data_IF_777078398571
#
_entry.id   IF_777078398571
#
_cell.length_a   1.000
_cell.length_b   1.000
_cell.length_c   1.000
_cell.angle_alpha   90.00
_cell.angle_beta   90.00
_cell.angle_gamma   90.00
#
_symmetry.space_group_name_H-M   'P 1'
#
loop_
_entity.id
_entity.type
_entity.pdbx_description
1 polymer ?
#
# COMPACT_ATOMS: atom_id res chain seq x y z
N UNK A 1 -8.59 -45.74 -3.72
CA UNK A 1 -8.66 -45.85 -5.16
C UNK A 1 -7.93 -43.71 -4.99
N UNK A 2 -7.47 -43.85 -6.50
CA UNK A 2 -7.03 -42.61 -7.19
C UNK A 2 -8.11 -41.53 -7.43
N UNK A 3 -8.60 -40.90 -6.69
CA UNK A 3 -8.96 -39.76 -7.76
C UNK A 3 -8.81 -39.42 -8.99
N UNK A 4 -10.04 -39.21 -10.24
CA UNK A 4 -9.43 -38.67 -11.71
C UNK A 4 -9.84 -37.70 -11.57
N UNK A 5 -8.84 -36.45 -12.42
CA UNK A 5 -9.34 -35.54 -12.79
C UNK A 5 -9.75 -35.44 -14.35
N UNK A 6 -10.98 -35.30 -14.56
CA UNK A 6 -11.53 -35.19 -16.26
C UNK A 6 -11.57 -33.82 -16.48
N UNK A 7 -11.01 -33.33 -17.24
CA UNK A 7 -11.16 -31.92 -17.94
C UNK A 7 -12.30 -32.23 -19.07
N UNK A 8 -13.10 -30.58 -19.18
CA UNK A 8 -14.04 -30.59 -20.31
C UNK A 8 -13.98 -29.38 -21.33
N UNK A 9 -14.55 -29.13 -21.95
CA UNK A 9 -14.83 -27.94 -22.91
C UNK A 9 -15.60 -28.42 -23.81
N UNK A 10 -16.88 -27.61 -24.11
CA UNK A 10 -17.58 -27.64 -24.80
C UNK A 10 -16.99 -27.31 -26.28
N UNK A 11 -17.47 -28.94 -27.43
CA UNK A 11 -16.75 -28.80 -28.70
C UNK A 11 -17.53 -27.60 -29.33
N UNK A 12 -18.79 -27.43 -28.96
CA UNK A 12 -19.37 -26.64 -30.12
C UNK A 12 -20.11 -25.71 -28.73
N UNK A 13 -20.73 -24.32 -29.20
CA UNK A 13 -21.02 -23.16 -28.39
C UNK A 13 -22.60 -23.44 -28.27
N UNK A 14 -22.80 -23.63 -26.75
CA UNK A 14 -23.81 -23.82 -26.33
C UNK A 14 -25.07 -22.68 -26.14
N UNK A 15 -26.22 -22.93 -26.75
CA UNK A 15 -27.14 -21.96 -27.28
C UNK A 15 -27.78 -21.54 -25.91
N UNK A 16 -28.26 -20.25 -25.51
CA UNK A 16 -29.06 -19.95 -23.89
C UNK A 16 -29.66 -18.23 -24.37
N UNK A 17 -30.62 -18.15 -23.54
CA UNK A 17 -31.09 -16.85 -23.27
C UNK A 17 -30.94 -16.01 -21.88
N UNK A 18 -30.93 -14.73 -21.84
CA UNK A 18 -30.53 -14.51 -20.29
C UNK A 18 -31.92 -14.31 -19.29
N UNK A 19 -32.28 -14.26 -18.58
CA UNK A 19 -33.82 -13.74 -17.78
C UNK A 19 -34.20 -12.65 -18.54
N UNK A 20 -35.26 -12.54 -19.13
CA UNK A 20 -35.62 -10.86 -19.32
C UNK A 20 -35.31 -10.61 -21.07
N UNK A 21 -34.66 -11.28 -21.58
CA UNK A 21 -33.64 -10.98 -23.21
C UNK A 21 -34.32 -12.14 -24.22
N UNK A 22 -34.33 -11.52 -25.43
CA UNK A 22 -35.36 -11.93 -26.45
C UNK A 22 -34.24 -12.63 -27.56
N UNK A 23 -32.74 -12.54 -27.09
CA UNK A 23 -31.61 -12.78 -27.77
C UNK A 23 -31.33 -14.49 -27.49
N UNK A 24 -31.23 -14.86 -28.34
CA UNK A 24 -30.16 -16.28 -28.24
C UNK A 24 -29.08 -15.77 -28.65
N UNK A 25 -28.30 -16.21 -27.62
CA UNK A 25 -27.24 -16.16 -27.12
C UNK A 25 -26.07 -17.60 -27.59
N UNK A 26 -24.93 -17.50 -27.54
CA UNK A 26 -24.06 -18.93 -27.13
C UNK A 26 -23.04 -18.51 -26.86
N UNK A 27 -22.41 -19.52 -25.98
CA UNK A 27 -21.45 -19.47 -24.81
C UNK A 27 -20.60 -21.10 -24.92
N UNK A 28 -18.79 -20.77 -24.65
CA UNK A 28 -18.48 -21.93 -24.99
C UNK A 28 -18.02 -22.07 -23.42
N UNK A 29 -17.46 -23.37 -22.43
CA UNK A 29 -17.45 -23.15 -21.16
C UNK A 29 -16.19 -24.57 -21.14
N UNK A 30 -15.19 -23.82 -20.52
CA UNK A 30 -14.43 -25.11 -20.49
C UNK A 30 -14.48 -25.03 -18.11
N UNK A 31 -13.54 -26.05 -18.09
CA UNK A 31 -13.82 -26.76 -16.75
C UNK A 31 -12.89 -28.42 -16.53
N UNK A 32 -13.63 -28.57 -15.36
CA UNK A 32 -13.05 -29.74 -14.75
C UNK A 32 -13.79 -30.34 -13.54
N UNK A 33 -13.92 -31.38 -13.77
CA UNK A 33 -14.61 -32.69 -12.16
C UNK A 33 -13.17 -33.10 -11.56
N UNK A 34 -13.07 -33.51 -10.26
CA UNK A 34 -12.34 -34.08 -9.33
C UNK A 34 -13.59 -34.89 -8.16
N UNK A 35 -13.32 -36.28 -9.59
CA UNK A 35 -13.99 -37.55 -8.97
C UNK A 35 -13.15 -38.25 -8.07
N UNK A 36 -13.94 -38.18 -6.38
CA UNK A 36 -13.29 -38.90 -5.56
C UNK A 36 -13.23 -40.79 -5.21
N UNK A 37 -14.67 -40.83 -5.90
CA UNK A 37 -15.37 -41.86 -5.53
C UNK A 37 -16.71 -42.19 -6.96
N UNK A 38 -16.45 -43.31 -7.63
CA UNK A 38 -17.41 -43.27 -8.56
C UNK A 38 -17.24 -44.85 -9.23
N UNK A 39 -18.26 -45.76 -10.03
CA UNK A 39 -18.14 -46.91 -10.58
C UNK A 39 -17.48 -46.66 -11.68
N UNK A 40 -16.06 -47.35 -11.72
CA UNK A 40 -14.96 -47.17 -12.64
C UNK A 40 -15.73 -48.01 -13.91
N UNK A 41 -16.38 -48.83 -13.48
CA UNK A 41 -16.59 -49.99 -14.87
C UNK A 41 -17.81 -49.31 -15.62
N UNK A 42 -18.90 -48.92 -14.90
CA UNK A 42 -20.14 -47.84 -16.10
C UNK A 42 -19.18 -46.63 -17.07
N UNK A 43 -17.88 -46.32 -16.46
CA UNK A 43 -17.63 -45.20 -17.35
C UNK A 43 -16.37 -45.21 -18.27
N UNK A 44 -15.71 -46.78 -17.87
CA UNK A 44 -14.86 -47.07 -18.88
C UNK A 44 -13.86 -48.03 -18.34
N UNK A 45 -12.67 -49.11 -19.44
CA UNK A 45 -12.04 -50.04 -18.93
C UNK A 45 -10.68 -48.95 -18.71
N UNK A 46 -10.36 -48.21 -19.71
CA UNK A 46 -9.08 -47.33 -19.21
C UNK A 46 -8.88 -46.13 -18.38
N UNK A 47 -8.45 -45.26 -18.29
CA UNK A 47 -8.34 -44.16 -17.12
C UNK A 47 -8.76 -43.27 -18.46
N UNK A 48 -8.23 -43.39 -19.55
CA UNK A 48 -8.82 -42.11 -20.57
C UNK A 48 -9.73 -42.28 -21.24
N UNK A 49 -10.67 -43.55 -21.19
CA UNK A 49 -12.14 -43.84 -21.54
C UNK A 49 -12.73 -42.84 -20.50
N UNK A 50 -12.00 -43.60 -19.47
CA UNK A 50 -12.81 -42.84 -18.09
C UNK A 50 -12.84 -41.45 -17.92
N UNK A 51 -12.12 -40.54 -18.29
CA UNK A 51 -11.66 -39.15 -18.48
C UNK A 51 -12.78 -38.77 -19.47
N UNK A 52 -12.88 -39.56 -20.58
CA UNK A 52 -13.67 -38.77 -21.61
C UNK A 52 -15.33 -38.96 -21.31
N UNK A 53 -15.30 -40.26 -20.93
CA UNK A 53 -17.14 -40.57 -20.40
C UNK A 53 -17.20 -39.25 -19.58
N UNK A 54 -16.72 -38.99 -18.23
CA UNK A 54 -16.89 -38.09 -17.62
C UNK A 54 -16.66 -36.56 -17.90
N UNK A 55 -15.52 -36.16 -19.04
CA UNK A 55 -16.26 -35.17 -19.32
C UNK A 55 -17.28 -35.06 -20.59
N UNK A 56 -17.35 -36.03 -20.88
CA UNK A 56 -19.05 -35.88 -21.69
C UNK A 56 -20.02 -35.91 -21.19
N UNK A 57 -20.05 -36.58 -19.41
CA UNK A 57 -21.23 -36.56 -18.91
C UNK A 57 -21.38 -34.82 -18.09
N UNK A 58 -20.55 -34.10 -18.24
CA UNK A 58 -19.97 -32.55 -17.39
C UNK A 58 -21.08 -32.20 -18.75
N UNK A 59 -20.38 -32.35 -20.01
CA UNK A 59 -20.80 -31.24 -20.92
C UNK A 59 -22.61 -31.78 -21.75
N UNK A 60 -22.77 -33.04 -21.04
CA UNK A 60 -24.42 -32.99 -21.27
C UNK A 60 -25.31 -32.43 -20.34
N UNK A 61 -24.45 -32.26 -19.06
CA UNK A 61 -25.52 -31.81 -18.26
C UNK A 61 -25.32 -30.49 -18.11
N UNK A 62 -24.36 -29.60 -18.23
CA UNK A 62 -24.04 -28.24 -18.46
C UNK A 62 -25.03 -27.92 -19.92
N UNK A 63 -25.01 -28.36 -20.64
CA UNK A 63 -26.22 -28.28 -21.91
C UNK A 63 -27.68 -28.29 -21.49
N UNK A 64 -27.55 -29.30 -20.45
CA UNK A 64 -29.14 -29.27 -19.97
C UNK A 64 -29.27 -27.87 -19.10
N UNK A 65 -28.56 -27.98 -18.66
CA UNK A 65 -28.56 -26.16 -17.51
C UNK A 65 -28.67 -25.26 -17.98
N UNK A 66 -27.66 -25.26 -18.93
CA UNK A 66 -27.73 -24.10 -19.91
C UNK A 66 -28.89 -23.62 -20.85
N UNK A 67 -29.36 -24.86 -21.08
CA UNK A 67 -30.75 -24.76 -21.76
C UNK A 67 -31.90 -23.87 -21.43
N UNK A 68 -31.66 -24.22 -19.79
CA UNK A 68 -33.06 -24.03 -18.93
C UNK A 68 -32.70 -22.22 -18.09
N UNK A 69 -31.29 -21.81 -18.65
CA UNK A 69 -30.65 -20.77 -17.63
C UNK A 69 -31.55 -19.09 -17.76
N UNK A 70 -32.62 -18.97 -18.67
CA UNK A 70 -33.55 -17.74 -18.82
C UNK A 70 -34.55 -18.08 -17.69
N UNK A 71 -34.13 -19.08 -16.95
CA UNK A 71 -34.75 -19.02 -15.48
C UNK A 71 -34.33 -18.39 -14.26
N UNK A 72 -32.99 -18.43 -14.22
CA UNK A 72 -32.28 -18.02 -13.36
C UNK A 72 -31.92 -16.53 -13.49
N UNK A 73 -32.20 -16.26 -12.34
CA UNK A 73 -32.12 -14.65 -11.47
C UNK A 73 -30.81 -14.35 -11.73
N UNK A 74 -29.65 -14.67 -12.11
CA UNK A 74 -28.19 -14.56 -12.43
C UNK A 74 -28.10 -14.32 -14.01
N UNK A 75 -26.90 -13.60 -13.74
CA UNK A 75 -26.34 -13.24 -15.33
C UNK A 75 -25.19 -14.14 -15.56
N UNK A 76 -25.20 -14.90 -16.81
CA UNK A 76 -24.30 -16.17 -16.85
C UNK A 76 -22.23 -15.87 -16.50
N UNK A 77 -22.15 -14.62 -17.44
CA UNK A 77 -20.88 -14.16 -17.24
C UNK A 77 -20.47 -13.73 -15.89
N UNK A 78 -21.28 -13.42 -15.25
CA UNK A 78 -20.98 -12.66 -13.88
C UNK A 78 -20.85 -13.77 -12.99
N UNK A 79 -22.02 -14.52 -12.72
CA UNK A 79 -22.05 -15.74 -11.78
C UNK A 79 -22.34 -17.16 -12.26
N UNK A 80 -22.50 -17.35 -13.51
CA UNK A 80 -22.66 -18.88 -13.56
C UNK A 80 -21.45 -19.58 -13.61
N UNK A 81 -20.23 -19.71 -13.42
CA UNK A 81 -19.08 -20.22 -13.28
C UNK A 81 -19.54 -21.50 -11.26
N UNK A 82 -19.47 -20.01 -10.67
CA UNK A 82 -20.36 -20.75 -9.59
C UNK A 82 -21.37 -21.90 -9.37
N UNK A 83 -22.54 -21.07 -10.25
CA UNK A 83 -23.86 -21.78 -10.01
C UNK A 83 -23.83 -22.94 -11.19
N UNK A 84 -23.55 -23.05 -11.97
CA UNK A 84 -23.14 -24.25 -12.48
C UNK A 84 -22.22 -25.46 -12.28
N UNK A 85 -21.39 -24.98 -10.92
CA UNK A 85 -20.45 -25.78 -10.75
C UNK A 85 -21.19 -26.54 -9.60
N UNK A 86 -22.09 -25.69 -8.64
CA UNK A 86 -23.21 -26.45 -8.03
C UNK A 86 -23.92 -27.24 -8.48
N UNK A 87 -24.56 -26.82 -9.82
CA UNK A 87 -25.54 -27.87 -10.23
C UNK A 87 -24.80 -28.91 -10.54
N UNK A 88 -23.51 -28.71 -10.89
CA UNK A 88 -23.12 -30.22 -11.97
C UNK A 88 -22.84 -30.99 -10.26
N UNK A 89 -22.20 -30.37 -9.13
CA UNK A 89 -22.06 -30.95 -7.82
C UNK A 89 -23.11 -31.73 -7.49
N UNK A 90 -24.39 -31.19 -7.63
CA UNK A 90 -25.37 -32.10 -8.10
C UNK A 90 -25.34 -33.09 -8.18
N UNK A 91 -25.71 -33.12 -10.03
CA UNK A 91 -25.37 -34.17 -10.72
C UNK A 91 -25.18 -35.19 -10.59
N UNK A 92 -23.29 -35.11 -9.69
CA UNK A 92 -22.44 -35.92 -9.56
C UNK A 92 -23.41 -36.92 -8.66
N UNK A 93 -23.78 -36.41 -7.75
CA UNK A 93 -24.39 -36.89 -6.55
C UNK A 93 -25.51 -37.70 -7.34
N UNK A 94 -26.26 -37.07 -7.84
CA UNK A 94 -27.48 -38.02 -8.25
C UNK A 94 -26.42 -39.13 -8.92
N UNK A 95 -25.93 -39.11 -9.73
CA UNK A 95 -25.24 -39.99 -10.48
C UNK A 95 -24.14 -41.31 -9.73
N UNK A 96 -24.69 -40.88 -8.22
CA UNK A 96 -23.57 -41.89 -7.70
C UNK A 96 -22.09 -41.75 -7.27
N UNK A 97 -21.83 -40.22 -7.72
CA UNK A 97 -20.44 -40.11 -7.66
C UNK A 97 -19.88 -38.96 -6.22
N UNK A 98 -18.86 -39.04 -5.98
CA UNK A 98 -18.52 -38.08 -5.20
C UNK A 98 -17.36 -37.71 -5.40
N UNK A 99 -17.71 -36.16 -5.50
CA UNK A 99 -15.97 -35.59 -6.13
C UNK A 99 -16.44 -33.57 -5.96
N UNK A 100 -15.97 -32.40 -6.79
CA UNK A 100 -16.29 -31.13 -6.98
C UNK A 100 -15.90 -31.17 -8.62
N UNK A 101 -16.79 -30.18 -8.72
CA UNK A 101 -16.88 -29.68 -10.09
C UNK A 101 -16.34 -28.05 -10.06
N UNK A 102 -15.36 -27.34 -11.04
CA UNK A 102 -14.66 -25.94 -11.51
C UNK A 102 -15.05 -25.82 -12.45
N UNK A 103 -16.10 -24.42 -12.96
CA UNK A 103 -15.75 -23.99 -14.34
C UNK A 103 -15.13 -23.06 -14.27
N UNK A 104 -14.07 -23.30 -15.16
CA UNK A 104 -12.67 -22.34 -15.50
C UNK A 104 -12.82 -20.98 -15.64
N UNK A 105 -13.86 -21.46 -17.15
CA UNK A 105 -14.09 -20.14 -18.10
C UNK A 105 -15.59 -20.41 -18.92
N UNK A 106 -15.76 -19.45 -19.11
CA UNK A 106 -17.47 -19.53 -19.74
C UNK A 106 -17.33 -17.80 -20.64
N UNK A 107 -16.88 -17.82 -22.19
CA UNK A 107 -16.66 -17.22 -23.22
C UNK A 107 -17.83 -17.53 -24.03
N UNK A 108 -18.78 -16.28 -23.93
CA UNK A 108 -19.18 -15.89 -25.34
C UNK A 108 -18.50 -15.09 -26.13
N UNK A 109 -18.63 -15.91 -27.80
CA UNK A 109 -18.40 -15.88 -28.90
C UNK A 109 -18.18 -14.45 -29.34
N UNK A 110 -17.24 -14.22 -30.13
CA UNK A 110 -16.85 -13.07 -30.12
C UNK A 110 -17.74 -12.11 -31.47
N UNK A 111 -18.69 -13.15 -32.23
CA UNK A 111 -19.45 -13.36 -33.38
C UNK A 111 -20.69 -12.31 -32.28
N UNK A 112 -20.96 -12.52 -31.07
CA UNK A 112 -22.54 -12.04 -30.51
C UNK A 112 -22.14 -11.50 -29.44
N UNK A 113 -20.61 -11.44 -29.01
CA UNK A 113 -20.12 -10.60 -27.70
C UNK A 113 -20.33 -9.02 -28.02
N UNK A 114 -20.74 -8.29 -28.63
CA UNK A 114 -21.01 -7.03 -28.72
C UNK A 114 -22.19 -6.91 -28.53
N UNK A 115 -23.18 -7.51 -28.67
CA UNK A 115 -24.82 -7.71 -28.69
C UNK A 115 -24.74 -7.89 -27.32
N UNK A 116 -24.44 -9.19 -26.62
CA UNK A 116 -24.09 -9.41 -25.07
C UNK A 116 -23.61 -8.29 -24.17
N UNK A 117 -22.60 -7.48 -24.47
CA UNK A 117 -22.15 -6.14 -23.67
C UNK A 117 -23.24 -4.87 -24.07
N UNK A 118 -23.72 -5.25 -25.08
CA UNK A 118 -24.78 -3.76 -24.91
C UNK A 118 -26.44 -4.20 -24.49
N UNK A 119 -26.56 -5.64 -24.40
CA UNK A 119 -28.06 -5.84 -24.19
C UNK A 119 -28.13 -6.04 -22.91
N UNK A 120 -26.93 -7.13 -22.12
CA UNK A 120 -27.32 -8.00 -20.81
C UNK A 120 -26.35 -7.23 -20.53
N UNK A 121 -24.74 -6.72 -20.06
CA UNK A 121 -23.53 -6.36 -19.17
C UNK A 121 -23.74 -4.79 -19.16
N UNK A 122 -24.28 -4.06 -19.66
CA UNK A 122 -24.39 -2.91 -20.04
C UNK A 122 -25.82 -2.44 -19.07
N UNK A 123 -26.59 -2.89 -19.17
CA UNK A 123 -27.94 -2.97 -18.10
C UNK A 123 -27.34 -2.80 -16.79
N UNK A 124 -26.81 -4.14 -16.75
CA UNK A 124 -26.38 -4.90 -15.69
C UNK A 124 -25.49 -3.92 -14.60
N UNK A 125 -24.61 -3.60 -15.08
CA UNK A 125 -24.21 -2.63 -14.68
C UNK A 125 -24.18 -1.39 -14.62
N UNK A 126 -24.63 -0.66 -15.37
CA UNK A 126 -25.83 0.30 -14.93
C UNK A 126 -26.65 0.40 -13.82
N UNK A 127 -27.73 -1.18 -13.81
CA UNK A 127 -28.43 -1.21 -12.71
C UNK A 127 -27.47 -1.66 -11.30
N UNK A 128 -26.46 -1.96 -11.16
CA UNK A 128 -25.44 -2.21 -10.21
C UNK A 128 -25.11 -0.71 -9.74
N UNK A 129 -25.00 0.07 -10.88
CA UNK A 129 -23.94 1.35 -10.33
C UNK A 129 -25.12 2.35 -9.41
N UNK A 130 -26.67 2.18 -10.16
CA UNK A 130 -27.51 3.16 -9.44
C UNK A 130 -27.95 2.67 -8.18
N UNK A 131 -27.84 1.19 -7.95
CA UNK A 131 -28.52 0.79 -7.06
C UNK A 131 -27.66 1.43 -5.86
N UNK A 132 -26.12 1.13 -5.88
CA UNK A 132 -24.86 1.57 -5.46
C UNK A 132 -24.83 3.07 -5.31
N UNK A 133 -25.61 3.94 -6.28
CA UNK A 133 -25.85 5.07 -5.28
C UNK A 133 -27.24 5.44 -4.56
N UNK A 134 -27.87 4.64 -4.89
CA UNK A 134 -29.21 4.83 -3.99
C UNK A 134 -28.86 4.21 -2.67
N UNK A 135 -27.72 3.12 -2.39
CA UNK A 135 -27.13 2.58 -1.34
C UNK A 135 -26.41 4.12 -0.27
N UNK A 136 -25.47 4.78 -1.17
CA UNK A 136 -24.78 6.14 -0.78
C UNK A 136 -25.70 6.86 -0.57
N UNK A 137 -26.64 7.22 -1.12
CA UNK A 137 -27.70 8.32 -0.61
C UNK A 137 -28.79 8.22 0.54
N UNK A 138 -28.57 6.92 0.71
CA UNK A 138 -29.63 6.11 1.87
C UNK A 138 -28.99 5.87 2.80
N UNK A 139 -27.25 5.97 2.89
CA UNK A 139 -26.18 5.91 3.84
C UNK A 139 -25.79 7.30 4.53
N UNK A 140 -26.10 8.50 3.53
CA UNK A 140 -25.77 9.62 3.99
C UNK A 140 -26.40 10.44 4.39
N UNK A 141 -26.30 10.33 5.89
CA UNK A 141 -26.94 11.24 7.28
C UNK A 141 -26.11 12.18 7.64
N UNK A 142 -26.63 13.57 7.78
CA UNK A 142 -26.33 14.75 7.94
C UNK A 142 -25.12 14.76 8.95
N UNK A 143 -24.22 15.04 8.30
CA UNK A 143 -23.41 15.56 9.76
C UNK A 143 -22.96 16.98 9.55
N UNK A 144 -22.52 17.26 10.96
CA UNK A 144 -21.85 18.97 10.76
C UNK A 144 -20.25 19.30 9.99
N UNK A 145 -19.66 20.18 10.51
CA UNK A 145 -18.37 21.13 10.14
C UNK A 145 -17.20 19.84 9.99
N UNK A 146 -16.52 19.11 9.77
CA UNK A 146 -15.17 18.76 9.19
C UNK A 146 -14.62 18.97 10.62
N UNK A 147 -13.93 18.56 11.44
CA UNK A 147 -12.90 19.63 12.41
C UNK A 147 -11.71 18.52 12.18
N UNK A 148 -11.62 17.51 11.38
CA UNK A 148 -10.14 16.93 11.23
C UNK A 148 -10.76 16.00 10.14
N UNK A 149 -9.43 15.95 9.12
CA UNK A 149 -9.02 14.75 8.11
C UNK A 149 -8.06 14.38 7.98
N UNK A 150 -7.47 13.05 7.85
CA UNK A 150 -6.70 12.27 8.05
C UNK A 150 -6.47 11.45 7.03
N UNK A 151 -5.32 11.39 5.98
CA UNK A 151 -5.22 10.01 5.35
C UNK A 151 -4.00 9.52 6.02
N UNK A 152 -4.03 8.21 6.47
CA UNK A 152 -3.22 7.09 6.28
C UNK A 152 -2.89 6.62 5.38
N UNK A 153 -1.37 5.59 5.46
CA UNK A 153 -0.96 4.84 4.42
C UNK A 153 -0.12 4.15 5.40
N UNK A 154 -0.01 2.98 5.16
CA UNK A 154 1.05 2.16 5.63
C UNK A 154 1.12 0.93 4.75
N UNK A 155 2.29 0.93 4.45
CA UNK A 155 3.10 -0.46 3.85
C UNK A 155 4.07 -1.32 4.65
N UNK A 156 3.61 -2.78 4.88
CA UNK A 156 4.13 -3.95 5.29
C UNK A 156 5.20 -4.24 4.30
N UNK A 157 6.36 -4.17 5.18
CA UNK A 157 7.57 -4.45 4.34
C UNK A 157 7.37 -6.52 5.37
N UNK A 158 7.75 -7.28 4.22
CA UNK A 158 8.45 -8.47 4.37
C UNK A 158 9.82 -8.61 5.36
N UNK A 159 10.44 -7.69 5.63
CA UNK A 159 11.19 -7.58 6.00
C UNK A 159 11.50 -7.03 7.37
N UNK A 160 12.44 -6.88 8.82
CA UNK A 160 12.20 -6.06 10.01
C UNK A 160 12.92 -4.48 9.44
N UNK A 161 11.80 -3.89 9.77
CA UNK A 161 12.25 -2.39 9.17
C UNK A 161 12.10 -1.77 7.87
N UNK A 162 11.53 -2.64 6.93
CA UNK A 162 11.14 -2.10 5.81
C UNK A 162 9.76 -1.92 6.23
N UNK A 163 9.26 -1.55 7.14
CA UNK A 163 7.49 -1.30 7.35
C UNK A 163 7.66 0.46 6.64
N UNK A 164 6.88 1.00 6.42
CA UNK A 164 6.49 2.58 6.56
C UNK A 164 4.90 3.00 6.65
N UNK A 165 4.96 4.12 7.19
CA UNK A 165 3.87 4.64 7.81
C UNK A 165 3.94 6.03 7.49
N UNK A 166 2.81 6.63 6.88
CA UNK A 166 2.64 8.10 6.75
C UNK A 166 1.17 8.41 6.46
N UNK A 167 1.37 9.11 7.79
CA UNK A 167 0.13 10.01 7.70
C UNK A 167 -0.01 11.48 7.68
N UNK A 168 -1.13 12.09 6.74
CA UNK A 168 -1.36 13.38 6.06
C UNK A 168 -2.30 13.49 7.13
N UNK A 169 -2.84 14.89 7.49
CA UNK A 169 -3.87 15.33 8.62
C UNK A 169 -3.54 16.88 8.38
N UNK A 170 -5.30 17.34 7.96
CA UNK A 170 -5.60 18.42 8.74
C UNK A 170 -7.26 18.78 9.58
N UNK A 171 -6.36 19.72 10.25
CA UNK A 171 -6.98 20.34 11.37
C UNK A 171 -7.79 21.62 11.38
N UNK A 172 -9.10 21.48 12.28
CA UNK A 172 -9.56 23.04 12.43
C UNK A 172 -9.89 23.04 13.69
N UNK A 173 -8.70 24.11 14.23
CA UNK A 173 -8.60 24.56 15.30
C UNK A 173 -9.66 25.57 16.01
N UNK A 174 -10.37 25.62 17.51
CA UNK A 174 -11.21 26.50 17.57
C UNK A 174 -10.50 27.86 17.63
N UNK A 175 -9.28 28.29 17.62
CA UNK A 175 -8.78 29.54 17.43
C UNK A 175 -8.89 29.97 15.60
N UNK A 176 -9.41 29.38 15.06
CA UNK A 176 -9.80 29.38 13.83
C UNK A 176 -8.04 28.89 13.31
N UNK A 177 -7.36 28.69 13.93
CA UNK A 177 -5.91 27.88 13.31
C UNK A 177 -6.83 26.83 12.05
N UNK A 178 -5.92 26.81 10.93
CA UNK A 178 -5.97 25.77 10.24
C UNK A 178 -4.53 25.21 10.15
N UNK A 179 -4.26 23.73 10.54
CA UNK A 179 -3.00 23.00 10.06
C UNK A 179 -3.22 21.95 9.54
N UNK A 180 -2.31 21.55 8.39
CA UNK A 180 -1.88 20.80 7.87
C UNK A 180 -0.80 20.11 8.22
N UNK A 181 -0.87 18.45 8.13
CA UNK A 181 0.69 18.18 9.20
C UNK A 181 0.95 16.96 8.19
N UNK A 182 2.38 16.48 8.16
CA UNK A 182 2.54 15.64 7.72
C UNK A 182 3.63 14.55 8.52
N UNK A 183 3.56 13.43 8.67
CA UNK A 183 4.24 12.74 9.71
C UNK A 183 4.35 11.10 8.89
N UNK A 184 5.67 11.08 8.51
CA UNK A 184 6.33 9.93 7.69
C UNK A 184 7.30 9.08 8.30
N UNK A 185 7.57 8.15 8.64
CA UNK A 185 8.27 7.03 9.31
C UNK A 185 8.63 5.95 7.81
N UNK A 186 9.96 5.90 8.22
CA UNK A 186 9.93 4.52 7.07
C UNK A 186 11.77 4.55 6.71
N UNK A 187 11.99 3.35 6.81
CA UNK A 187 13.85 2.99 6.50
C UNK A 187 14.60 3.93 7.60
N UNK A 188 13.93 3.22 8.52
CA UNK A 188 14.79 4.12 9.84
C UNK A 188 14.72 5.88 10.14
N UNK A 189 13.86 6.35 8.83
CA UNK A 189 13.64 7.71 8.73
C UNK A 189 12.29 8.52 10.01
N UNK A 190 12.01 9.28 10.16
CA UNK A 190 11.24 9.88 10.74
C UNK A 190 11.16 11.10 10.22
N UNK A 191 10.25 11.36 9.58
CA UNK A 191 9.94 13.13 9.00
C UNK A 191 8.13 13.69 9.87
N UNK A 192 8.35 14.78 10.64
CA UNK A 192 7.25 15.72 10.79
C UNK A 192 7.21 17.13 10.26
N UNK A 193 6.39 17.21 9.56
CA UNK A 193 5.98 18.70 9.01
C UNK A 193 4.50 18.94 9.80
N UNK A 194 4.87 20.27 9.57
CA UNK A 194 3.45 21.56 10.25
C UNK A 194 2.89 22.31 9.41
N UNK A 195 2.30 22.88 8.53
CA UNK A 195 2.02 24.00 7.91
C UNK A 195 0.76 24.63 8.06
N UNK A 196 0.68 25.78 8.79
CA UNK A 196 -0.41 26.74 8.93
C UNK A 196 -1.06 27.25 7.82
N UNK A 197 -2.24 26.40 7.06
CA UNK A 197 -2.50 26.47 5.62
C UNK A 197 -3.57 27.55 5.85
N UNK A 198 -4.52 28.35 4.50
CA UNK A 198 -5.26 29.03 4.28
C UNK A 198 -6.92 28.63 4.35
N UNK A 199 -7.99 29.18 4.79
CA UNK A 199 -9.18 28.90 4.90
C UNK A 199 -9.37 28.35 3.32
N UNK A 200 -9.27 28.80 2.15
CA UNK A 200 -9.74 28.41 1.01
C UNK A 200 -9.54 27.06 0.32
N UNK A 201 -8.16 27.25 0.86
CA UNK A 201 -7.14 25.37 0.22
C UNK A 201 -7.59 24.61 1.18
N UNK A 202 -7.99 24.65 2.81
CA UNK A 202 -8.44 23.75 3.28
C UNK A 202 -10.35 23.23 3.00
N UNK A 203 -10.99 24.43 2.55
CA UNK A 203 -12.41 24.29 2.52
C UNK A 203 -12.83 23.23 1.17
N UNK A 204 -11.81 23.39 0.39
CA UNK A 204 -11.82 22.22 -0.54
C UNK A 204 -11.61 20.75 -0.55
N UNK A 205 -11.02 20.65 0.84
CA UNK A 205 -11.42 19.04 1.70
C UNK A 205 -12.94 19.19 2.06
N UNK A 206 -13.12 19.95 2.51
CA UNK A 206 -14.35 19.58 3.35
C UNK A 206 -15.53 19.58 2.23
N UNK A 207 -15.66 20.36 0.92
CA UNK A 207 -16.20 19.91 -0.17
C UNK A 207 -16.07 19.01 -0.92
N UNK A 208 -15.12 18.03 -1.04
CA UNK A 208 -15.00 17.05 -1.74
C UNK A 208 -15.09 16.10 -0.73
N UNK A 209 -15.25 16.00 0.60
CA UNK A 209 -15.72 14.86 1.70
C UNK A 209 -16.95 14.98 1.49
N UNK A 210 -17.44 16.46 1.49
CA UNK A 210 -18.85 16.35 0.99
C UNK A 210 -19.87 16.05 -0.08
N UNK A 211 -19.10 16.06 -1.23
CA UNK A 211 -19.55 16.12 -2.19
C UNK A 211 -19.31 14.44 -3.55
N UNK A 212 -18.44 13.86 -2.52
CA UNK A 212 -18.16 12.46 -2.82
C UNK A 212 -18.71 11.75 -1.35
N UNK A 213 -19.56 12.22 -0.71
CA UNK A 213 -20.39 11.65 0.65
C UNK A 213 -19.57 10.43 0.81
N UNK A 214 -17.90 11.07 1.59
CA UNK A 214 -16.96 10.15 2.17
C UNK A 214 -17.44 9.45 3.41
N UNK A 215 -18.52 10.07 4.14
CA UNK A 215 -19.00 9.84 5.76
C UNK A 215 -19.79 8.41 4.90
N UNK A 216 -20.78 8.53 4.14
CA UNK A 216 -21.56 7.61 3.88
C UNK A 216 -20.84 6.20 3.05
N UNK A 217 -19.96 6.61 2.25
CA UNK A 217 -19.44 5.01 1.62
C UNK A 217 -18.33 4.66 2.95
N UNK A 218 -18.08 5.55 4.28
CA UNK A 218 -17.47 5.20 5.33
C UNK A 218 -17.79 3.55 5.60
N UNK A 219 -19.65 3.78 6.03
CA UNK A 219 -20.37 2.92 6.74
C UNK A 219 -21.78 1.90 5.58
N UNK A 220 -20.89 2.04 4.37
CA UNK A 220 -20.71 0.81 3.13
C UNK A 220 -20.25 -0.72 3.41
N UNK A 221 -20.48 -1.66 3.39
CA UNK A 221 -19.90 -3.23 3.07
C UNK A 221 -19.24 -3.06 1.90
N UNK A 222 -18.20 -2.34 1.66
CA UNK A 222 -16.78 -2.49 0.58
C UNK A 222 -16.44 -4.01 0.62
N UNK A 223 -17.00 -5.07 -0.54
CA UNK A 223 -16.55 -6.03 -0.84
C UNK A 223 -14.97 -6.51 -1.36
N UNK A 224 -14.32 -5.97 -0.24
CA UNK A 224 -12.94 -6.05 -0.47
C UNK A 224 -12.37 -7.46 -0.95
N UNK A 225 -11.55 -7.10 -2.29
CA UNK A 225 -10.77 -8.03 -2.58
C UNK A 225 -9.86 -8.84 -1.54
N UNK A 226 -10.23 -10.37 -1.28
CA UNK A 226 -9.26 -10.95 -1.00
C UNK A 226 -7.86 -10.27 -0.79
N UNK A 227 -7.03 -10.69 0.35
CA UNK A 227 -5.70 -10.09 0.07
C UNK A 227 -4.92 -11.00 -0.54
N UNK A 228 -4.32 -9.59 -1.29
CA UNK A 228 -3.11 -10.14 -1.70
C UNK A 228 -2.08 -9.93 -1.17
N UNK A 229 -0.74 -11.02 -0.94
CA UNK A 229 0.11 -10.95 0.18
C UNK A 229 1.15 -9.61 0.22
N UNK A 230 1.17 -8.57 -0.60
CA UNK A 230 1.76 -6.85 -0.60
C UNK A 230 0.56 -6.11 0.10
N UNK A 231 1.60 -5.63 1.06
CA UNK A 231 0.16 -4.78 2.04
C UNK A 231 0.83 -3.20 1.88
N UNK A 232 0.43 -2.38 0.86
CA UNK A 232 0.00 -1.07 1.67
C UNK A 232 -1.09 -1.03 1.48
N UNK A 233 -1.65 -0.58 2.66
CA UNK A 233 -3.23 -0.06 3.14
C UNK A 233 -3.34 1.49 3.13
N UNK A 234 -3.97 2.20 2.52
CA UNK A 234 -4.77 3.25 3.12
C UNK A 234 -6.16 3.60 3.42
N UNK A 235 -6.12 4.21 4.57
CA UNK A 235 -7.65 4.45 5.22
C UNK A 235 -7.37 6.15 5.40
N UNK A 236 -8.79 6.74 5.25
CA UNK A 236 -9.45 7.79 5.75
C UNK A 236 -9.91 7.87 6.65
N UNK A 237 -9.32 8.93 7.71
CA UNK A 237 -10.40 9.03 9.03
C UNK A 237 -10.91 10.61 8.82
N UNK A 238 -12.30 10.76 8.74
CA UNK A 238 -13.01 11.64 9.30
C UNK A 238 -13.47 12.44 10.31
N UNK A 239 -13.03 13.30 11.28
CA UNK A 239 -14.25 13.97 12.41
C UNK A 239 -14.86 14.79 12.10
N UNK A 240 -16.26 14.76 12.62
CA UNK A 240 -17.47 15.90 12.39
C UNK A 240 -17.55 16.49 13.74
N UNK A 241 -17.91 17.89 13.54
CA UNK A 241 -18.87 18.18 14.96
C UNK A 241 -20.48 18.43 14.87
N UNK A 242 -21.07 17.73 15.13
CA UNK A 242 -22.10 16.80 15.41
C UNK A 242 -22.80 17.76 16.11
N UNK A 243 -22.61 18.70 16.79
CA UNK A 243 -23.61 19.51 18.01
C UNK A 243 -24.32 20.24 17.15
N UNK A 244 -23.78 21.27 16.35
CA UNK A 244 -24.91 21.95 15.73
C UNK A 244 -26.00 21.48 14.54
N UNK A 245 -26.63 19.84 14.74
CA UNK A 245 -27.34 19.24 14.44
C UNK A 245 -28.05 18.19 15.58
N UNK A 246 -27.49 18.32 16.71
CA UNK A 246 -27.98 17.78 18.03
C UNK A 246 -27.01 16.64 18.45
N UNK A 247 -26.27 15.92 17.57
CA UNK A 247 -25.07 14.88 17.79
C UNK A 247 -23.89 14.94 18.46
N UNK A 248 -22.85 14.45 18.58
CA UNK A 248 -21.81 14.41 19.34
C UNK A 248 -20.86 15.33 18.71
N UNK A 249 -19.92 15.98 19.85
CA UNK A 249 -18.73 17.04 19.26
C UNK A 249 -17.55 16.10 18.74
N UNK A 250 -17.78 14.97 18.61
CA UNK A 250 -16.58 14.37 17.92
C UNK A 250 -17.04 12.83 16.99
N UNK A 251 -17.91 13.02 16.19
CA UNK A 251 -18.28 11.98 15.33
C UNK A 251 -17.26 11.38 14.43
N UNK A 252 -16.43 10.51 14.52
CA UNK A 252 -15.57 9.91 13.42
C UNK A 252 -16.24 8.77 13.03
N UNK A 253 -15.63 8.68 11.64
CA UNK A 253 -15.97 8.08 10.41
C UNK A 253 -14.88 7.61 9.32
N UNK A 254 -14.87 6.03 9.54
CA UNK A 254 -13.10 6.17 8.79
C UNK A 254 -13.80 5.25 7.76
N UNK A 255 -13.05 5.17 6.36
CA UNK A 255 -13.25 4.66 5.39
C UNK A 255 -12.01 4.13 4.90
N UNK A 256 -12.50 2.90 4.71
CA UNK A 256 -11.12 1.61 4.33
C UNK A 256 -11.26 1.54 2.94
N UNK A 257 -10.17 2.35 2.22
CA UNK A 257 -9.53 2.74 0.76
C UNK A 257 -9.23 0.98 0.54
N UNK A 258 -8.65 -0.09 1.06
CA UNK A 258 -7.73 -1.33 0.87
C UNK A 258 -6.94 -1.15 0.53
N UNK A 259 -6.51 -2.31 -0.06
CA UNK A 259 -5.54 -2.48 -0.68
C UNK A 259 -5.04 -0.97 -1.76
N UNK A 260 -3.67 -0.51 -1.87
CA UNK A 260 -3.98 0.47 -2.58
C UNK A 260 -4.12 0.41 -4.31
N UNK A 261 -5.01 0.92 -4.93
CA UNK A 261 -5.40 0.84 -6.10
C UNK A 261 -6.40 0.12 -7.00
N UNK A 262 -7.63 -0.35 -6.06
CA UNK A 262 -8.46 -1.28 -6.54
C UNK A 262 -9.99 -0.63 -6.30
N UNK A 263 -10.45 -0.09 -5.36
CA UNK A 263 -11.70 0.31 -5.21
C UNK A 263 -12.10 1.98 -5.54
N UNK A 264 -11.44 2.79 -4.48
CA UNK A 264 -10.80 3.95 -4.33
C UNK A 264 -10.34 4.81 -5.04
N UNK A 265 -9.27 4.05 -5.94
CA UNK A 265 -8.33 4.78 -6.61
C UNK A 265 -8.11 6.63 -6.76
N UNK A 266 -9.56 6.96 -7.33
CA UNK A 266 -10.00 8.22 -8.25
C UNK A 266 -10.01 9.16 -6.32
N UNK A 267 -10.69 8.42 -5.30
CA UNK A 267 -10.78 9.20 -4.04
C UNK A 267 -9.36 9.90 -3.47
N UNK A 268 -8.33 8.42 -3.62
CA UNK A 268 -7.15 8.36 -3.08
C UNK A 268 -6.09 9.75 -3.75
N UNK A 269 -6.29 9.30 -5.02
CA UNK A 269 -5.97 10.14 -6.17
C UNK A 269 -5.74 11.71 -5.50
N UNK A 270 -7.32 11.95 -5.33
CA UNK A 270 -7.74 13.44 -5.15
C UNK A 270 -7.70 13.77 -3.93
N UNK A 271 -7.53 12.79 -2.96
CA UNK A 271 -7.32 13.15 -1.36
C UNK A 271 -5.47 13.59 -1.31
N UNK A 272 -5.16 12.84 -2.23
CA UNK A 272 -3.35 13.63 -2.34
C UNK A 272 -3.06 14.74 -2.91
N UNK A 273 -3.89 14.83 -4.20
CA UNK A 273 -3.82 16.29 -4.96
C UNK A 273 -4.15 17.35 -3.75
N UNK A 274 -5.65 17.26 -2.76
CA UNK A 274 -6.18 18.38 -1.92
C UNK A 274 -4.73 18.45 -0.74
N UNK A 275 -4.35 17.29 -0.28
CA UNK A 275 -3.03 17.64 0.40
C UNK A 275 -1.85 18.09 0.26
N UNK A 276 -1.14 17.64 -1.15
CA UNK A 276 -0.32 18.47 -1.57
C UNK A 276 -0.35 19.77 -2.11
N UNK A 277 -1.76 19.96 -2.44
CA UNK A 277 -1.96 21.51 -2.39
C UNK A 277 -1.99 22.54 -1.12
N UNK A 278 -2.73 21.66 -0.13
CA UNK A 278 -2.35 22.26 0.96
C UNK A 278 -1.10 22.39 2.08
N UNK A 279 -0.19 21.64 1.65
CA UNK A 279 1.35 21.37 1.68
C UNK A 279 2.25 22.23 0.88
N UNK A 280 1.57 22.86 -0.21
CA UNK A 280 2.50 23.72 -1.11
C UNK A 280 2.06 25.49 -0.95
N UNK A 281 0.43 25.32 -0.67
CA UNK A 281 0.29 26.80 0.10
C UNK A 281 0.43 27.51 0.81
N UNK A 282 0.51 26.23 2.15
CA UNK A 282 0.95 26.75 3.65
C UNK A 282 1.90 26.73 3.71
N UNK A 283 2.27 27.96 4.87
CA UNK A 283 3.46 28.18 5.82
C UNK A 283 3.79 27.12 6.31
N UNK A 284 5.51 26.75 6.22
CA UNK A 284 5.96 25.65 7.01
C UNK A 284 6.35 26.12 8.56
N UNK A 285 5.81 25.94 9.48
CA UNK A 285 5.53 26.31 10.98
C UNK A 285 6.63 25.47 12.13
N UNK A 286 6.66 24.19 11.54
CA UNK A 286 7.27 22.78 12.23
C UNK A 286 8.26 22.13 10.83
N UNK A 287 9.53 21.63 11.17
CA UNK A 287 10.06 20.51 10.44
C UNK A 287 11.01 19.93 11.13
N UNK A 288 10.82 18.57 11.14
CA UNK A 288 11.36 17.61 12.17
C UNK A 288 12.07 16.64 11.04
N UNK A 289 13.65 16.49 11.18
CA UNK A 289 13.61 14.95 10.55
C UNK A 289 14.67 14.03 11.40
N UNK A 290 14.49 12.82 11.76
CA UNK A 290 15.15 12.11 12.33
C UNK A 290 15.83 10.88 11.53
N UNK A 291 17.13 11.17 11.24
CA UNK A 291 17.75 9.71 10.42
C UNK A 291 18.59 8.98 11.67
N UNK A 292 17.88 8.11 11.98
CA UNK A 292 19.15 7.12 13.15
C UNK A 292 17.92 6.07 13.77
N UNK A 293 16.48 6.13 13.73
CA UNK A 293 15.76 5.28 14.54
C UNK A 293 15.92 3.94 14.00
N UNK A 294 16.25 3.58 12.82
CA UNK A 294 16.67 2.31 12.55
C UNK A 294 17.55 1.40 12.62
N UNK A 295 18.88 2.38 12.23
CA UNK A 295 20.22 2.10 13.32
C UNK A 295 20.19 1.60 14.07
N UNK A 296 19.89 2.68 15.25
CA UNK A 296 20.08 2.12 16.61
C UNK A 296 19.19 0.74 16.98
N UNK A 297 17.55 0.82 16.56
CA UNK A 297 17.28 -0.54 16.68
C UNK A 297 17.66 -1.70 16.19
N UNK A 298 18.36 -1.64 14.80
CA UNK A 298 18.96 -2.96 14.02
C UNK A 298 20.52 -3.11 15.00
N UNK A 299 21.34 -1.96 15.86
CA UNK A 299 22.32 -2.42 16.38
C UNK A 299 21.87 -2.90 17.48
N UNK A 300 20.76 -2.55 18.66
CA UNK A 300 20.10 -2.96 19.52
C UNK A 300 19.92 -4.83 19.39
N UNK A 301 19.42 -4.73 18.52
CA UNK A 301 18.70 -6.33 17.79
C UNK A 301 19.94 -7.11 17.60
N UNK A 302 21.46 -6.59 17.10
CA UNK A 302 22.41 -7.61 17.02
C UNK A 302 23.07 -7.95 17.81
N UNK A 303 23.34 -6.63 18.35
CA UNK A 303 23.90 -6.54 20.17
C UNK A 303 23.31 -7.86 21.18
N UNK A 304 21.98 -7.56 21.30
CA UNK A 304 21.40 -8.57 21.64
C UNK A 304 21.03 -10.17 21.24
N UNK A 305 21.38 -9.85 20.24
CA UNK A 305 21.13 -11.71 19.32
C UNK A 305 23.31 -11.95 19.13
N UNK A 306 23.83 -10.98 19.05
CA UNK A 306 25.18 -12.05 19.36
C UNK A 306 25.38 -12.02 20.84
N UNK A 307 25.16 -11.05 21.62
CA UNK A 307 25.20 -11.56 23.28
C UNK A 307 24.08 -13.13 23.41
N UNK A 308 23.53 -13.45 22.62
CA UNK A 308 22.91 -14.64 23.08
C UNK A 308 23.79 -15.77 22.42
N UNK A 309 24.40 -15.64 21.16
CA UNK A 309 25.11 -16.21 20.76
C UNK A 309 26.80 -16.64 21.85
N UNK A 310 26.99 -15.82 22.32
CA UNK A 310 28.20 -15.89 23.37
C UNK A 310 27.61 -16.67 24.64
N UNK A 311 26.21 -16.83 25.23
CA UNK A 311 25.65 -17.53 26.16
C UNK A 311 25.18 -19.05 25.53
N UNK A 312 25.15 -19.46 24.25
CA UNK A 312 24.54 -20.64 24.06
C UNK A 312 25.80 -21.37 23.90
N UNK A 313 27.12 -21.21 24.36
CA UNK A 313 28.49 -21.80 24.45
C UNK A 313 28.72 -22.60 25.94
N UNK A 314 28.34 -22.21 26.91
CA UNK A 314 28.54 -22.84 28.28
C UNK A 314 26.75 -23.42 28.89
N UNK A 315 27.19 -25.00 29.44
CA UNK A 315 26.40 -25.35 29.92
C UNK A 315 27.14 -25.16 31.44
N UNK A 316 25.69 -24.09 32.55
CA UNK A 316 25.98 -24.36 33.91
C UNK A 316 26.21 -23.67 34.97
N UNK A 317 25.33 -22.40 34.17
CA UNK A 317 25.12 -20.70 35.07
C UNK A 317 23.98 -20.68 35.29
N UNK A 318 23.53 -20.70 36.59
CA UNK A 318 22.44 -20.07 37.41
C UNK A 318 22.14 -18.51 37.34
N UNK A 319 20.90 -18.42 37.67
CA UNK A 319 21.16 -16.73 37.09
C UNK A 319 21.00 -16.10 38.32
N UNK A 320 21.25 -14.52 37.93
CA UNK A 320 20.42 -13.92 38.35
C UNK A 320 19.14 -12.84 37.42
N UNK A 321 18.35 -12.61 37.97
CA UNK A 321 17.08 -11.62 37.45
C UNK A 321 17.32 -10.22 37.36
N UNK A 322 18.55 -9.41 37.35
CA UNK A 322 18.67 -8.42 37.77
C UNK A 322 19.07 -7.66 36.74
N UNK A 323 19.19 -7.42 35.60
CA UNK A 323 19.83 -6.80 34.05
C UNK A 323 18.33 -6.66 33.83
N UNK A 324 17.35 -5.11 34.91
CA UNK A 324 16.12 -4.98 34.18
C UNK A 324 15.74 -2.85 34.60
N UNK A 325 17.61 -3.56 34.48
CA UNK A 325 17.27 -1.17 35.34
C UNK A 325 18.61 -1.02 35.17
N UNK A 326 18.62 -0.12 33.59
CA UNK A 326 19.53 1.02 33.42
C UNK A 326 19.36 1.10 32.29
N UNK A 327 18.39 2.31 31.79
CA UNK A 327 18.72 2.82 30.94
C UNK A 327 17.31 4.36 31.54
N UNK A 328 18.22 5.53 32.41
CA UNK A 328 18.53 6.50 32.38
C UNK A 328 18.04 7.29 31.03
N UNK A 329 17.01 7.88 30.90
CA UNK A 329 16.58 8.36 30.08
C UNK A 329 16.87 10.06 30.58
N UNK A 330 17.93 10.85 29.52
CA UNK A 330 18.25 12.24 30.29
C UNK A 330 17.07 12.73 29.62
N UNK A 331 16.00 13.78 30.47
CA UNK A 331 15.02 14.55 29.45
C UNK A 331 15.63 15.33 29.17
N UNK A 332 16.36 15.87 28.66
CA UNK A 332 17.25 17.19 28.53
C UNK A 332 18.19 17.42 27.03
N UNK A 333 17.47 16.76 26.01
CA UNK A 333 17.97 16.75 25.02
C UNK A 333 16.88 17.17 24.06
N UNK A 334 16.00 18.42 24.22
CA UNK A 334 14.79 18.99 23.22
C UNK A 334 15.07 20.22 23.20
N UNK A 335 15.94 21.01 22.92
CA UNK A 335 15.74 22.11 22.53
C UNK A 335 17.10 22.84 21.67
N UNK A 336 16.93 22.32 20.29
CA UNK A 336 17.27 23.54 19.29
C UNK A 336 16.52 24.31 19.00
N UNK A 337 16.66 25.22 19.23
CA UNK A 337 16.21 26.75 19.11
C UNK A 337 16.80 27.08 17.40
N UNK A 338 15.62 27.42 16.42
CA UNK A 338 16.08 27.93 15.24
C UNK A 338 16.83 29.01 14.94
N UNK A 339 18.15 28.94 14.79
CA UNK A 339 18.40 30.34 14.97
C UNK A 339 19.80 30.23 13.58
N UNK A 340 19.04 29.88 12.80
CA UNK A 340 19.14 28.82 10.83
C UNK A 340 18.92 30.01 10.14
N UNK A 341 20.28 30.51 9.68
CA UNK A 341 20.66 31.28 8.44
C UNK A 341 19.64 30.52 7.25
N UNK A 342 18.93 31.83 6.73
CA UNK A 342 18.00 31.24 5.47
C UNK A 342 18.88 30.79 4.46
N UNK A 343 18.53 30.04 3.64
CA UNK A 343 19.27 29.54 2.39
C UNK A 343 18.39 29.25 1.51
N UNK A 344 17.96 29.06 -0.12
CA UNK A 344 17.05 29.37 -0.81
C UNK A 344 17.93 27.50 -1.61
N UNK A 345 16.76 26.39 -1.94
CA UNK A 345 17.42 25.49 -2.38
C UNK A 345 17.01 25.57 -3.45
N UNK A 346 17.78 24.90 -4.46
CA UNK A 346 17.66 24.00 -5.90
C UNK A 346 16.07 24.27 -6.35
N UNK A 347 14.90 23.82 -5.53
CA UNK A 347 13.50 23.60 -5.48
C UNK A 347 12.73 25.45 -5.78
N UNK A 348 13.67 26.40 -5.84
CA UNK A 348 13.38 27.72 -5.48
C UNK A 348 12.89 28.09 -4.29
N UNK A 349 12.71 27.47 -3.29
CA UNK A 349 12.13 27.69 -1.65
C UNK A 349 13.07 28.14 -0.85
N UNK A 350 12.73 28.86 -0.19
CA UNK A 350 13.55 29.54 1.30
C UNK A 350 13.21 28.76 2.29
N UNK A 351 13.96 28.58 2.80
CA UNK A 351 14.58 27.64 3.88
C UNK A 351 14.91 27.92 5.28
N UNK A 352 14.94 27.77 6.47
CA UNK A 352 15.32 27.93 7.54
C UNK A 352 15.72 26.76 8.58
N UNK A 353 15.57 25.40 7.64
CA UNK A 353 15.76 23.93 8.11
C UNK A 353 17.01 23.60 7.88
N UNK A 354 17.12 22.23 8.08
CA UNK A 354 18.21 21.29 7.27
C UNK A 354 18.23 20.73 5.71
N UNK A 355 16.46 20.81 5.70
CA UNK A 355 16.11 20.59 4.20
C UNK A 355 14.84 21.00 3.58
N UNK A 356 14.94 21.10 2.39
CA UNK A 356 14.03 21.77 1.37
C UNK A 356 12.17 21.38 2.13
N UNK A 357 11.46 22.51 2.64
CA UNK A 357 10.48 22.33 2.67
C UNK A 357 9.31 21.70 1.71
N UNK A 358 9.85 22.17 0.33
CA UNK A 358 9.25 21.94 -1.12
C UNK A 358 9.87 20.30 -1.57
N UNK A 359 10.57 20.16 -1.40
CA UNK A 359 11.44 18.95 -2.02
C UNK A 359 11.92 17.86 -1.17
N UNK A 360 12.47 18.33 -0.03
CA UNK A 360 12.97 17.79 1.16
C UNK A 360 14.32 17.27 0.76
N UNK A 361 14.99 17.96 -0.32
CA UNK A 361 16.57 17.83 -0.50
C UNK A 361 17.42 18.74 0.67
N UNK A 362 18.52 18.00 1.16
CA UNK A 362 19.08 18.65 2.37
C UNK A 362 19.34 20.12 2.39
N UNK A 363 19.68 21.27 3.15
CA UNK A 363 20.57 21.91 2.58
C UNK A 363 22.20 21.87 2.44
N UNK A 364 22.56 22.24 0.99
CA UNK A 364 23.80 22.36 0.59
C UNK A 364 24.82 22.49 1.71
N UNK A 365 25.83 21.45 1.93
CA UNK A 365 26.94 21.72 2.32
C UNK A 365 28.19 21.89 1.96
N UNK A 366 28.89 22.78 1.30
CA UNK A 366 30.00 23.76 0.53
C UNK A 366 31.00 24.10 1.54
N UNK A 367 32.07 23.35 0.97
CA UNK A 367 33.69 23.98 1.61
C UNK A 367 34.27 24.28 0.44
N UNK A 368 35.02 25.60 0.51
CA UNK A 368 36.39 25.40 -0.41
C UNK A 368 37.30 25.25 -0.63
N UNK A 369 37.50 24.38 -1.72
CA UNK A 369 39.28 23.59 -1.54
C UNK A 369 40.05 24.73 -1.46
N UNK A 370 41.18 24.62 -0.90
CA UNK A 370 42.91 25.65 -1.51
C UNK A 370 43.21 26.18 -2.93
N UNK A 371 42.74 25.20 -3.78
CA UNK A 371 42.23 25.33 -5.31
C UNK A 371 41.16 26.41 -6.01
N UNK A 372 40.10 26.81 -4.88
CA UNK A 372 39.29 27.76 -5.17
C UNK A 372 38.06 26.80 -5.58
N UNK A 373 37.48 25.76 -5.40
CA UNK A 373 36.61 24.80 -6.00
C UNK A 373 35.40 24.39 -4.67
N UNK A 374 34.22 24.89 -4.94
CA UNK A 374 33.36 24.65 -4.09
C UNK A 374 33.17 22.82 -4.25
N UNK A 375 32.85 22.29 -2.69
CA UNK A 375 33.12 20.80 -2.85
C UNK A 375 31.95 20.22 -1.39
N UNK A 376 30.91 19.21 -1.81
CA UNK A 376 29.99 18.64 -0.57
C UNK A 376 31.14 17.13 -0.26
N UNK A 377 32.11 16.94 -0.66
CA UNK A 377 32.49 15.33 -0.51
C UNK A 377 33.74 15.46 0.70
N UNK A 378 34.24 14.48 1.10
CA UNK A 378 35.49 14.43 1.70
C UNK A 378 36.63 14.80 1.11
N UNK A 379 36.68 14.73 0.13
CA UNK A 379 38.22 15.08 -1.13
C UNK A 379 37.88 16.56 -2.08
N UNK A 380 38.16 17.42 -2.26
CA UNK A 380 38.03 17.80 -3.83
C UNK A 380 37.92 17.20 -5.02
N UNK A 381 36.57 17.05 -5.78
CA UNK A 381 36.01 17.15 -7.14
C UNK A 381 37.17 16.91 -7.81
N UNK A 382 37.79 18.43 -8.12
CA UNK A 382 38.73 19.02 -9.23
C UNK A 382 39.75 18.68 -8.44
N UNK A 383 40.59 18.28 -7.48
CA UNK A 383 42.29 18.44 -7.16
C UNK A 383 42.67 17.38 -6.38
N UNK A 384 41.73 16.87 -6.14
CA UNK A 384 41.28 15.45 -4.74
C UNK A 384 41.96 15.71 -3.66
N UNK A 385 42.21 16.98 -3.28
CA UNK A 385 42.75 17.52 -1.92
C UNK A 385 41.70 16.98 -1.04
N UNK A 386 42.30 16.89 0.04
CA UNK A 386 41.46 16.01 1.13
C UNK A 386 41.09 17.58 1.78
N UNK A 387 39.55 17.74 2.38
CA UNK A 387 39.14 18.68 3.26
C UNK A 387 40.13 18.84 4.66
N UNK A 388 41.05 19.85 4.38
CA UNK A 388 41.76 20.19 6.01
C UNK A 388 41.20 19.93 6.64
N UNK A 389 41.52 19.21 8.00
CA UNK A 389 41.31 19.22 9.42
C UNK A 389 42.45 19.87 9.87
N UNK A 390 42.65 21.24 10.67
CA UNK A 390 44.03 21.44 11.20
C UNK A 390 44.07 20.04 12.35
N UNK A 391 44.75 19.55 12.33
CA UNK A 391 45.71 18.79 13.40
C UNK A 391 46.63 19.75 14.38
N UNK A 392 46.13 19.61 15.84
CA UNK A 392 47.02 20.40 16.98
C UNK A 392 48.18 19.90 17.25
N UNK A 393 48.65 18.51 16.07
CA UNK A 393 50.00 18.27 16.71
C UNK A 393 51.06 18.96 15.71
N UNK A 394 52.09 19.61 15.80
CA UNK A 394 52.99 20.23 15.08
C UNK A 394 53.51 19.13 13.94
N UNK A 395 53.91 20.04 12.56
CA UNK A 395 54.52 19.97 11.68
C UNK A 395 55.42 18.41 11.33
N UNK A 396 55.71 17.72 10.41
CA UNK A 396 56.13 16.73 10.31
C UNK A 396 56.91 16.24 8.72
N UNK A 397 58.17 15.81 8.94
CA UNK A 397 58.98 15.44 7.22
C UNK A 397 58.69 14.19 6.97
N UNK A 398 57.92 14.23 5.81
CA UNK A 398 57.54 11.97 5.25
C UNK A 398 59.00 12.06 5.09
N UNK A 399 58.82 10.90 5.78
CA UNK A 399 59.54 10.09 5.44
C UNK A 399 60.02 9.16 4.08
N UNK A 400 58.72 9.36 3.05
CA UNK A 400 59.22 8.75 1.73
C UNK A 400 59.24 9.54 0.59
N UNK A 401 59.16 10.80 0.08
CA UNK A 401 58.94 12.17 -0.23
C UNK A 401 59.98 12.81 -0.18
N UNK A 402 60.28 13.60 1.52
CA UNK A 402 61.08 14.58 1.98
C UNK A 402 60.28 15.98 2.32
N UNK A 403 59.16 15.76 2.05
CA UNK A 403 58.14 16.92 1.81
C UNK A 403 58.00 17.22 3.64
N UNK A 404 58.50 18.59 3.86
CA UNK A 404 58.63 19.24 5.02
C UNK A 404 57.62 20.22 5.50
N UNK A 405 57.18 19.85 6.54
CA UNK A 405 55.58 21.15 6.97
C UNK A 405 54.54 20.65 6.95
N UNK A 406 54.38 19.15 6.96
CA UNK A 406 52.86 18.18 6.63
C UNK A 406 52.36 18.34 7.90
N UNK A 407 50.80 18.92 8.00
CA UNK A 407 50.04 19.04 9.18
C UNK A 407 48.87 17.88 8.58
N UNK A 408 48.47 17.24 9.81
CA UNK A 408 47.53 16.16 9.73
C UNK A 408 48.47 14.46 9.30
N UNK A 409 47.63 13.74 9.44
CA UNK A 409 47.78 12.12 9.13
C UNK A 409 48.82 12.05 7.81
N UNK A 410 48.33 12.27 7.15
CA UNK A 410 49.31 12.52 5.50
C UNK A 410 50.06 13.43 4.89
N UNK A 411 51.12 12.80 4.50
CA UNK A 411 51.68 13.88 3.70
C UNK A 411 51.24 14.74 2.25
N UNK A 412 51.40 15.67 2.65
CA UNK A 412 50.79 16.93 1.29
C UNK A 412 51.76 17.01 -0.30
N UNK A 413 52.36 16.14 -0.01
CA UNK A 413 53.60 15.94 -1.01
C UNK A 413 53.13 14.02 -1.59
N UNK A 414 52.94 13.44 -1.34
CA UNK A 414 52.60 12.23 -2.05
C UNK A 414 51.61 11.56 -1.20
N UNK A 415 51.04 11.60 -0.08
CA UNK A 415 49.42 11.44 0.17
C UNK A 415 50.01 10.06 1.67
N UNK A 416 51.51 9.65 1.42
CA UNK A 416 51.91 8.71 2.64
C UNK A 416 51.33 9.15 3.93
N UNK A 417 50.96 7.78 4.84
CA UNK A 417 50.78 8.14 6.41
C UNK A 417 51.59 8.86 6.98
N UNK A 418 51.26 9.67 7.76
CA UNK A 418 53.01 9.75 9.10
C UNK A 418 53.29 8.75 9.56
N UNK A 419 54.04 8.75 9.64
CA UNK A 419 55.19 7.58 10.32
C UNK A 419 54.85 7.82 12.15
N UNK A 420 54.14 7.08 12.62
CA UNK A 420 53.75 6.75 13.57
C UNK A 420 55.17 7.33 14.87
#
# INVERSE_FOLDING_TARGET
>A
MSGIIAKFGTPEPLKFMEKGCDTEFKVRMTGALYIDEYDELAYGTTEDERRSNLAKFAIKKLAEHILNWNQSDKILCVDGQNVLAVKLMDDLKEAGMTGSARIDNIRIPDEVYDIYQEKIMKPYYQAKEEKRKQEIEAADEPHGPLREFSYNLSSHGMMAGTSSYSTRKVVWNEDGTIVCSKNSTGGGRHIEMEYKINPETAQKIRDFVTDKRLAALSKMDIETAQMFDNFTSSTIVMEFDDTSIGGDAHTCCTLQCGPSGFTFRSIEDEVVRLLDECESSGECIKSISNENLGAMTGFMGMKQMMGMIDVAGQPGHERPLEMMGLVAVDPDAGKAEATGEKWTCKCGQENTGKYCCGCGEPKPAGWICSCGHENTGKFCSNCGNPKSVASEDGTWECSVCKTTGNRGKFCAGCGSLKPD
#
